data_IF_281358278499
#
_entry.id   IF_281358278499
#
_cell.length_a   1.000
_cell.length_b   1.000
_cell.length_c   1.000
_cell.angle_alpha   90.00
_cell.angle_beta   90.00
_cell.angle_gamma   90.00
#
_symmetry.space_group_name_H-M   'P 1'
#
loop_
_entity.id
_entity.type
_entity.pdbx_description
1 polymer ?
#
# COMPACT_ATOMS: atom_id res chain seq x y z
N UNK A 1 16.79 -4.71 10.11
CA UNK A 1 15.55 -4.00 9.88
C UNK A 1 14.18 -5.26 10.60
N UNK A 2 14.15 -6.19 10.49
CA UNK A 2 12.71 -7.21 10.80
C UNK A 2 13.08 -7.68 12.27
N UNK A 3 14.51 -7.86 12.85
CA UNK A 3 14.60 -8.16 14.64
C UNK A 3 14.22 -6.82 15.23
N UNK A 4 14.41 -5.49 14.79
CA UNK A 4 14.04 -4.37 15.56
C UNK A 4 12.85 -4.12 15.50
N UNK A 5 11.93 -4.52 14.51
CA UNK A 5 10.48 -4.36 14.34
C UNK A 5 9.48 -5.88 15.31
N UNK A 6 9.99 -6.77 15.32
CA UNK A 6 9.72 -7.92 15.68
C UNK A 6 9.86 -7.68 17.34
N UNK A 7 11.22 -7.12 17.81
CA UNK A 7 11.25 -6.70 19.46
C UNK A 7 10.12 -5.47 19.48
N UNK A 8 9.85 -4.54 18.55
CA UNK A 8 9.15 -3.16 19.09
C UNK A 8 7.85 -3.67 19.08
N UNK A 9 6.79 -4.78 17.98
CA UNK A 9 5.68 -5.30 17.93
C UNK A 9 5.41 -6.30 18.73
N UNK A 10 6.15 -6.68 19.33
CA UNK A 10 6.66 -8.23 19.62
C UNK A 10 5.64 -8.92 18.79
N UNK A 11 6.70 -9.53 17.84
CA UNK A 11 6.41 -10.59 16.45
C UNK A 11 7.53 -11.19 16.31
N UNK A 12 7.27 -12.08 15.77
CA UNK A 12 8.55 -13.11 15.39
C UNK A 12 8.45 -12.51 14.18
N UNK A 13 10.07 -11.95 13.65
CA UNK A 13 10.17 -11.66 12.49
C UNK A 13 10.41 -12.21 11.43
N UNK A 14 10.29 -13.65 11.63
CA UNK A 14 10.36 -14.63 10.35
C UNK A 14 8.89 -14.33 9.72
N UNK A 15 8.12 -14.20 10.27
CA UNK A 15 6.66 -13.86 10.43
C UNK A 15 6.44 -12.61 8.96
N UNK A 16 7.09 -11.81 9.66
CA UNK A 16 6.85 -10.50 8.74
C UNK A 16 7.78 -10.36 7.73
N UNK A 17 8.95 -10.86 7.89
CA UNK A 17 9.73 -11.07 6.55
C UNK A 17 9.22 -11.73 5.35
N UNK A 18 8.67 -13.18 5.79
CA UNK A 18 7.90 -14.02 5.00
C UNK A 18 6.88 -13.34 4.37
N UNK A 19 5.65 -12.75 5.16
CA UNK A 19 4.68 -11.43 4.27
C UNK A 19 5.59 -10.86 3.28
N UNK A 20 6.22 -9.86 3.66
CA UNK A 20 6.98 -8.88 2.65
C UNK A 20 8.06 -9.47 1.70
N UNK A 21 8.02 -10.45 1.56
CA UNK A 21 8.71 -11.59 0.13
C UNK A 21 7.80 -11.62 -0.94
N UNK A 22 6.52 -11.94 -0.23
CA UNK A 22 5.17 -12.90 -0.85
C UNK A 22 4.85 -11.62 -1.60
N UNK A 23 4.16 -10.85 -0.37
CA UNK A 23 3.50 -9.07 -1.25
C UNK A 23 4.50 -8.65 -2.41
N UNK A 24 5.82 -8.21 -2.28
CA UNK A 24 6.93 -7.42 -2.87
C UNK A 24 7.74 -7.75 -3.02
N UNK A 25 8.24 -9.01 -3.01
CA UNK A 25 9.39 -10.08 -3.96
C UNK A 25 10.70 -10.06 -2.97
N UNK A 26 11.96 -10.47 -3.40
CA UNK A 26 13.00 -9.99 -2.43
C UNK A 26 13.34 -9.18 -2.10
N UNK A 27 13.30 -8.35 -3.18
CA UNK A 27 14.21 -6.91 -3.20
C UNK A 27 13.49 -6.26 -1.82
N UNK A 28 12.60 -6.65 -1.58
CA UNK A 28 11.85 -5.29 -0.56
C UNK A 28 11.79 -3.59 -0.53
N UNK A 29 12.10 -3.58 -1.99
CA UNK A 29 12.89 -1.92 -1.96
C UNK A 29 11.52 -0.99 -2.36
N UNK A 30 10.93 -0.30 -1.43
CA UNK A 30 10.08 0.72 -1.05
C UNK A 30 10.12 1.87 -2.26
N UNK A 31 11.54 2.09 -2.78
CA UNK A 31 11.89 3.51 -3.18
C UNK A 31 12.16 2.98 -4.73
N UNK A 32 12.26 4.08 -5.62
CA UNK A 32 12.87 4.35 -7.31
C UNK A 32 13.91 4.71 -6.90
N UNK A 33 15.08 4.58 -8.12
CA UNK A 33 16.19 5.42 -8.22
C UNK A 33 16.63 6.33 -7.79
N UNK A 34 16.28 7.45 -7.84
CA UNK A 34 15.62 8.93 -7.22
C UNK A 34 15.63 8.90 -6.06
N UNK A 35 15.15 7.99 -5.29
CA UNK A 35 15.06 7.80 -3.51
C UNK A 35 13.56 8.37 -3.52
N UNK A 36 12.73 8.74 -4.40
CA UNK A 36 10.95 8.47 -4.73
C UNK A 36 10.79 7.21 -3.80
N UNK A 37 9.35 7.21 -3.16
CA UNK A 37 8.86 5.76 -2.44
C UNK A 37 8.19 5.65 -3.77
N UNK A 38 8.09 4.10 -4.36
CA UNK A 38 6.95 3.56 -5.16
C UNK A 38 5.72 3.87 -5.46
N UNK A 39 5.15 4.05 -6.13
CA UNK A 39 3.60 4.63 -6.19
C UNK A 39 2.69 3.68 -6.90
N UNK A 40 1.61 3.68 -7.46
CA UNK A 40 0.89 3.61 -8.05
C UNK A 40 -0.26 4.57 -8.15
N UNK A 41 -0.56 5.46 -9.14
CA UNK A 41 -1.96 6.48 -8.79
C UNK A 41 -2.97 5.77 -9.77
N UNK A 42 -3.79 5.88 -8.67
CA UNK A 42 -5.77 5.70 -9.18
C UNK A 42 -6.85 6.22 -8.79
N UNK A 43 -6.42 6.72 -10.65
CA UNK A 43 -7.90 7.76 -11.05
C UNK A 43 -9.07 7.09 -10.73
N UNK A 44 -8.98 6.29 -10.38
CA UNK A 44 -11.09 5.71 -10.24
C UNK A 44 -11.16 6.23 -9.18
N UNK A 45 -9.48 6.06 -8.00
CA UNK A 45 -10.08 6.63 -6.59
C UNK A 45 -9.48 7.99 -6.73
N UNK A 46 -9.16 8.95 -7.19
CA UNK A 46 -9.03 10.47 -6.97
C UNK A 46 -10.25 10.63 -8.00
N UNK A 47 -11.30 10.13 -8.51
CA UNK A 47 -12.60 10.44 -9.18
C UNK A 47 -13.45 10.48 -7.82
N UNK A 48 -13.57 9.60 -6.72
CA UNK A 48 -14.23 8.87 -5.75
C UNK A 48 -14.13 9.81 -4.99
N UNK A 49 -12.77 10.52 -4.41
CA UNK A 49 -12.26 11.17 -3.33
C UNK A 49 -12.78 12.81 -3.89
N UNK A 50 -12.58 13.23 -5.10
CA UNK A 50 -13.20 14.38 -5.08
C UNK A 50 -14.81 14.53 -4.81
N UNK A 51 -15.40 13.29 -5.41
CA UNK A 51 -16.81 13.36 -4.79
C UNK A 51 -16.95 13.56 -3.86
N UNK A 52 -16.19 13.70 -2.87
CA UNK A 52 -16.76 14.11 -1.35
C UNK A 52 -16.40 15.02 -0.97
N UNK A 53 -15.64 15.58 -1.47
CA UNK A 53 -15.29 17.21 -1.40
C UNK A 53 -15.42 18.48 -2.85
N UNK A 54 -16.69 17.97 -3.22
CA UNK A 54 -16.82 18.79 -4.74
C UNK A 54 -18.34 18.27 -5.31
N UNK A 55 -18.91 18.95 -5.99
CA UNK A 55 -20.17 18.95 -6.71
C UNK A 55 -19.85 18.14 -7.69
N UNK A 56 -20.78 16.69 -8.12
CA UNK A 56 -20.59 16.10 -9.07
C UNK A 56 -20.56 16.65 -10.03
N UNK A 57 -20.96 17.70 -10.70
CA UNK A 57 -20.67 18.40 -12.14
C UNK A 57 -19.48 18.69 -12.06
N UNK A 58 -18.93 19.81 -10.90
CA UNK A 58 -17.31 19.60 -11.63
C UNK A 58 -16.43 18.59 -11.20
N UNK A 59 -16.59 17.51 -10.73
CA UNK A 59 -16.07 16.30 -10.72
C UNK A 59 -15.81 15.41 -12.16
N UNK A 60 -17.37 15.75 -12.69
CA UNK A 60 -17.55 15.06 -14.20
C UNK A 60 -16.60 16.46 -15.47
N UNK A 61 -16.42 17.30 -15.04
CA UNK A 61 -15.65 18.76 -16.02
C UNK A 61 -14.02 18.07 -15.61
N UNK A 62 -13.70 17.86 -14.63
CA UNK A 62 -12.42 17.28 -14.12
C UNK A 62 -12.11 16.38 -15.20
N UNK A 63 -13.24 14.83 -14.74
CA UNK A 63 -12.81 13.62 -15.94
C UNK A 63 -12.63 14.08 -17.44
N UNK A 64 -13.63 15.04 -17.94
CA UNK A 64 -13.56 15.22 -19.22
C UNK A 64 -12.15 15.83 -19.86
N UNK A 65 -11.41 16.60 -18.86
CA UNK A 65 -10.59 17.60 -19.21
C UNK A 65 -9.04 16.87 -18.96
N UNK A 66 -9.29 15.99 -17.98
CA UNK A 66 -8.25 15.11 -17.55
C UNK A 66 -8.69 13.67 -17.43
N UNK A 67 -8.48 12.83 -18.48
CA UNK A 67 -9.55 11.28 -18.41
C UNK A 67 -8.36 10.48 -18.22
N UNK A 68 -7.26 10.73 -18.16
CA UNK A 68 -6.32 9.74 -18.05
C UNK A 68 -6.22 9.69 -16.44
N UNK A 69 -6.16 10.95 -15.84
CA UNK A 69 -6.45 11.60 -14.30
C UNK A 69 -7.02 11.22 -13.35
N UNK A 70 -8.21 11.54 -13.61
CA UNK A 70 -9.57 11.49 -13.05
C UNK A 70 -11.01 10.63 -13.53
N UNK A 71 -11.31 9.71 -13.59
CA UNK A 71 -11.92 8.37 -14.41
C UNK A 71 -13.05 7.57 -13.34
N UNK A 72 -14.48 7.36 -13.81
CA UNK A 72 -15.02 6.75 -12.63
C UNK A 72 -15.28 4.88 -12.89
N UNK A 73 -14.79 4.13 -14.10
CA UNK A 73 -14.44 3.20 -13.73
C UNK A 73 -13.02 2.07 -13.79
N UNK A 74 -12.65 1.71 -12.80
CA UNK A 74 -11.39 0.98 -13.02
C UNK A 74 -10.77 0.29 -14.31
N UNK A 75 -9.87 0.60 -14.60
CA UNK A 75 -8.90 0.74 -15.79
C UNK A 75 -7.21 0.50 -15.68
N UNK A 76 -6.86 -0.28 -16.29
CA UNK A 76 -5.46 -0.60 -16.50
C UNK A 76 -4.46 0.61 -17.36
N UNK A 77 -5.37 1.04 -18.42
CA UNK A 77 -5.15 1.76 -19.32
C UNK A 77 -3.93 2.85 -19.29
N UNK A 78 -4.29 3.58 -18.15
CA UNK A 78 -3.03 4.47 -17.95
C UNK A 78 -2.42 4.48 -16.60
N UNK A 79 -1.98 3.10 -16.70
CA UNK A 79 -0.69 3.00 -15.91
C UNK A 79 0.54 3.13 -16.49
N UNK A 80 1.20 4.08 -16.04
CA UNK A 80 2.42 4.11 -16.55
C UNK A 80 3.72 3.43 -16.09
N UNK A 81 3.46 3.05 -14.89
CA UNK A 81 4.13 2.53 -13.87
C UNK A 81 6.13 3.40 -13.60
N UNK A 82 6.73 2.77 -12.28
CA UNK A 82 7.73 3.01 -12.31
C UNK A 82 8.19 4.98 -11.89
N UNK A 83 9.05 5.65 -12.49
CA UNK A 83 8.79 7.38 -12.17
C UNK A 83 8.14 8.04 -12.56
N UNK A 84 7.51 7.39 -14.47
CA UNK A 84 6.35 7.95 -15.48
C UNK A 84 4.64 7.99 -14.00
N UNK A 85 4.74 7.11 -13.31
CA UNK A 85 3.97 7.41 -12.56
C UNK A 85 3.23 8.67 -11.53
N UNK A 86 4.33 9.15 -11.13
CA UNK A 86 4.83 10.38 -10.71
C UNK A 86 3.85 11.88 -11.12
N UNK A 87 4.11 11.00 -12.90
CA UNK A 87 3.97 12.06 -13.72
C UNK A 87 1.85 12.35 -13.07
N UNK A 88 1.42 11.44 -13.69
CA UNK A 88 0.23 11.46 -13.20
C UNK A 88 -0.22 11.98 -11.63
N UNK A 89 0.29 11.38 -10.48
CA UNK A 89 0.41 11.88 -9.25
C UNK A 89 0.57 13.21 -9.24
N UNK A 90 1.49 13.89 -10.12
CA UNK A 90 1.64 15.27 -9.98
C UNK A 90 0.24 15.89 -10.53
N UNK A 91 -0.05 15.75 -12.04
CA UNK A 91 -1.01 16.35 -12.53
C UNK A 91 -2.14 16.08 -11.52
N UNK A 92 -2.94 15.03 -10.90
CA UNK A 92 -3.96 15.06 -9.53
C UNK A 92 -3.37 16.10 -8.77
N UNK A 93 -2.32 16.36 -8.11
CA UNK A 93 -1.88 17.08 -7.24
C UNK A 93 -2.20 18.75 -7.65
N UNK A 94 -1.96 18.58 -8.76
CA UNK A 94 -2.22 20.49 -9.19
C UNK A 94 -3.75 20.68 -8.79
N UNK A 95 -4.95 19.66 -9.03
CA UNK A 95 -6.35 19.86 -9.39
C UNK A 95 -6.20 19.74 -7.58
N UNK A 96 -6.47 18.50 -6.98
CA UNK A 96 -6.70 18.36 -5.52
C UNK A 96 -5.19 17.74 -4.66
N UNK A 97 -4.92 18.03 -4.01
CA UNK A 97 -3.77 17.61 -3.21
C UNK A 97 -3.89 16.76 -2.49
N UNK A 98 -4.67 16.70 -1.44
CA UNK A 98 -5.02 15.42 -0.72
C UNK A 98 -5.77 14.21 -1.71
N UNK A 99 -6.61 14.97 -2.09
CA UNK A 99 -7.44 13.67 -2.87
C UNK A 99 -6.38 12.79 -3.40
N UNK A 100 -5.79 13.48 -4.42
CA UNK A 100 -4.06 12.81 -4.91
C UNK A 100 -3.38 11.95 -4.07
N UNK A 101 -2.96 12.30 -2.72
CA UNK A 101 -2.49 11.17 -2.19
C UNK A 101 -3.39 10.47 -0.93
N UNK A 102 -4.47 10.70 -1.35
CA UNK A 102 -5.57 9.35 -0.72
C UNK A 102 -5.77 8.28 -1.67
N UNK A 103 -5.88 8.93 -3.03
CA UNK A 103 -5.93 8.01 -4.33
C UNK A 103 -4.64 7.39 -4.62
N UNK A 104 -3.53 7.48 -3.85
CA UNK A 104 -1.91 6.71 -4.54
C UNK A 104 -1.86 5.96 -3.27
N UNK A 105 -1.65 4.37 -3.96
CA UNK A 105 -0.62 3.89 -3.36
C UNK A 105 0.89 3.59 -3.23
N UNK A 106 1.30 3.88 -1.71
CA UNK A 106 2.52 3.83 -1.23
C UNK A 106 3.59 3.35 -0.75
N UNK A 107 4.70 3.08 -1.16
CA UNK A 107 6.04 2.51 -0.67
C UNK A 107 5.74 0.96 -0.96
N UNK A 108 6.69 -0.15 -0.42
CA UNK A 108 6.69 -1.54 -0.84
C UNK A 108 5.49 -2.00 -0.49
N UNK A 109 4.80 -1.92 0.47
CA UNK A 109 3.20 -2.08 0.98
C UNK A 109 2.43 -1.88 0.03
N UNK A 110 2.95 -1.20 -0.73
CA UNK A 110 1.46 -0.50 -1.80
C UNK A 110 0.04 -0.21 -1.13
N UNK A 111 0.16 0.61 0.24
CA UNK A 111 -0.71 0.93 1.02
C UNK A 111 -1.48 2.06 0.31
N UNK A 112 -2.61 2.05 0.56
CA UNK A 112 -3.52 3.26 -0.48
C UNK A 112 -3.35 4.14 0.63
N UNK A 113 -3.29 5.47 -0.14
CA UNK A 113 -3.32 6.98 0.96
C UNK A 113 -4.17 6.67 1.94
N UNK A 114 -5.86 6.23 1.29
CA UNK A 114 -7.27 6.46 2.19
C UNK A 114 -7.09 5.65 3.37
N UNK A 115 -6.02 4.73 3.55
CA UNK A 115 -5.75 3.82 4.54
C UNK A 115 -5.21 4.44 5.94
N UNK A 116 -4.62 5.51 5.35
CA UNK A 116 -3.50 6.03 6.41
C UNK A 116 -4.04 6.15 7.88
N UNK A 117 -5.25 6.06 8.64
CA UNK A 117 -5.66 6.03 9.85
C UNK A 117 -5.08 4.42 10.41
N UNK A 118 -5.60 3.55 9.30
CA UNK A 118 -5.02 2.12 10.03
C UNK A 118 -3.59 2.47 10.15
N UNK A 119 -2.81 3.12 9.44
CA UNK A 119 -1.11 3.16 10.05
C UNK A 119 -0.87 4.35 11.08
N UNK A 120 -1.86 4.28 11.94
CA UNK A 120 -2.10 5.53 13.28
C UNK A 120 -1.34 6.52 12.57
N UNK A 121 -1.88 7.14 11.56
CA UNK A 121 -1.70 8.61 11.09
C UNK A 121 -2.54 9.75 11.26
N UNK A 122 -2.71 11.15 11.68
CA UNK A 122 -3.65 11.62 11.79
C UNK A 122 -4.04 12.15 10.43
N UNK A 123 -3.09 12.47 9.29
CA UNK A 123 -3.50 12.96 7.98
C UNK A 123 -3.02 11.90 7.16
N UNK A 124 -3.35 12.05 5.86
CA UNK A 124 -2.84 11.46 4.57
C UNK A 124 -1.33 12.06 4.47
N UNK A 125 -1.09 13.19 4.33
CA UNK A 125 0.34 14.15 4.72
C UNK A 125 0.90 13.65 5.58
N UNK A 126 0.41 13.39 6.40
CA UNK A 126 2.00 12.31 7.72
C UNK A 126 1.80 11.28 7.02
N UNK A 127 1.09 10.48 6.64
CA UNK A 127 1.24 8.74 6.03
C UNK A 127 2.33 9.23 4.80
N UNK A 128 1.91 10.17 4.19
CA UNK A 128 2.84 10.14 2.68
C UNK A 128 4.76 10.84 3.13
N UNK A 129 4.47 11.68 4.45
CA UNK A 129 5.80 12.07 4.64
C UNK A 129 6.61 10.79 5.01
N UNK A 130 5.81 10.09 6.31
CA UNK A 130 6.32 8.91 6.88
C UNK A 130 6.82 7.53 5.74
N UNK A 131 5.79 7.65 4.52
CA UNK A 131 5.98 6.71 3.28
C UNK A 131 7.86 7.06 2.99
N UNK A 132 7.78 8.49 2.34
CA UNK A 132 8.66 8.82 2.23
C UNK A 132 10.42 8.86 2.80
N UNK A 133 10.18 8.65 3.93
CA UNK A 133 11.24 8.76 5.47
C UNK A 133 12.45 7.14 4.72
N UNK A 134 12.17 6.39 5.12
CA UNK A 134 12.52 5.23 4.89
C UNK A 134 11.72 3.78 4.47
N UNK A 135 12.76 2.83 4.24
CA UNK A 135 11.78 1.37 4.23
C UNK A 135 11.43 0.47 5.58
N UNK A 136 12.28 1.22 6.81
CA UNK A 136 12.03 0.60 8.31
C UNK A 136 10.97 1.94 8.47
N UNK A 137 10.64 3.40 8.19
CA UNK A 137 9.10 3.86 8.15
C UNK A 137 8.09 3.39 7.57
N UNK A 138 8.21 2.46 6.06
CA UNK A 138 7.59 1.82 5.67
C UNK A 138 7.09 0.77 6.09
N UNK A 139 8.08 -0.08 6.90
CA UNK A 139 7.74 -1.27 7.36
C UNK A 139 6.86 -1.07 8.82
N UNK A 140 7.35 0.15 9.55
CA UNK A 140 6.38 0.31 10.57
C UNK A 140 4.89 0.32 10.00
N UNK A 141 4.54 1.43 9.14
CA UNK A 141 2.98 1.89 8.67
C UNK A 141 2.18 0.36 8.05
N UNK A 142 3.38 -0.26 7.64
CA UNK A 142 2.37 -1.50 7.09
C UNK A 142 2.13 -2.19 8.29
N UNK A 143 3.44 -2.69 9.45
CA UNK A 143 2.74 -3.63 10.66
C UNK A 143 1.45 -2.57 11.61
N UNK A 144 1.14 -1.35 11.49
CA UNK A 144 0.15 -1.42 11.89
C UNK A 144 -0.57 -1.03 11.09
N UNK A 145 -1.00 -1.14 9.36
CA UNK A 145 -2.17 -1.21 9.09
C UNK A 145 -2.56 -2.99 9.45
N UNK A 146 -1.50 -3.58 9.38
CA UNK A 146 -1.87 -5.24 9.44
C UNK A 146 -2.75 -4.98 10.82
N UNK A 147 -2.07 -4.80 11.85
CA UNK A 147 -2.71 -4.96 13.11
C UNK A 147 -3.95 -4.28 13.23
N UNK A 148 -4.23 -2.89 12.80
CA UNK A 148 -5.77 -2.38 13.01
C UNK A 148 -6.51 -3.06 12.12
N UNK A 149 -6.17 -4.18 11.11
CA UNK A 149 -7.22 -4.85 10.16
C UNK A 149 -7.20 -6.33 10.98
N UNK A 150 -7.08 -6.51 12.43
CA UNK A 150 -6.85 -7.59 12.73
C UNK A 150 -6.41 -8.89 11.67
N UNK A 151 -5.47 -8.45 11.16
CA UNK A 151 -3.96 -9.49 10.48
C UNK A 151 -3.09 -10.19 11.21
N UNK A 152 -2.57 -9.67 12.08
CA UNK A 152 -1.53 -10.39 13.04
C UNK A 152 -1.86 -11.68 13.53
N UNK A 153 -3.10 -11.62 14.11
CA UNK A 153 -3.22 -12.78 14.70
C UNK A 153 -3.43 -14.18 14.03
N UNK A 154 -4.06 -14.09 12.81
CA UNK A 154 -3.70 -14.94 11.90
C UNK A 154 -2.36 -15.23 11.55
N UNK A 155 -1.49 -14.51 11.33
CA UNK A 155 0.01 -15.03 11.28
C UNK A 155 0.71 -15.29 12.26
N UNK A 156 0.42 -15.17 13.73
CA UNK A 156 1.24 -15.33 14.89
C UNK A 156 0.37 -16.97 14.96
N UNK A 157 -0.85 -17.35 14.29
CA UNK A 157 -1.90 -18.79 14.57
C UNK A 157 -1.25 -19.52 13.49
N UNK A 158 -0.32 -19.01 12.45
CA UNK A 158 -0.05 -19.55 11.27
C UNK A 158 -1.39 -19.92 10.34
N UNK A 159 -2.14 -19.27 10.63
CA UNK A 159 -3.08 -19.08 9.82
C UNK A 159 -3.08 -18.42 8.19
N UNK A 160 -2.68 -19.09 7.70
CA UNK A 160 -1.99 -18.74 6.18
C UNK A 160 -3.13 -18.24 5.61
N UNK A 161 -4.41 -19.15 5.34
CA UNK A 161 -5.02 -18.88 4.31
C UNK A 161 -6.26 -18.12 4.99
N UNK A 162 -6.45 -18.13 6.38
CA UNK A 162 -7.09 -16.97 6.84
C UNK A 162 -6.77 -15.58 6.62
N UNK A 163 -5.27 -16.01 6.78
CA UNK A 163 -4.78 -14.28 6.26
C UNK A 163 -4.73 -13.96 5.12
N UNK A 164 -4.56 -14.95 4.12
CA UNK A 164 -4.52 -14.81 2.70
C UNK A 164 -5.67 -14.06 2.14
N UNK A 165 -7.27 -14.91 2.67
CA UNK A 165 -8.43 -14.47 2.76
C UNK A 165 -9.20 -13.10 2.66
N UNK A 166 -8.03 -12.51 4.21
CA UNK A 166 -8.77 -11.20 4.61
C UNK A 166 -7.60 -10.03 3.97
N UNK A 167 -6.37 -10.50 3.71
CA UNK A 167 -5.56 -9.52 3.12
C UNK A 167 -5.20 -8.97 1.65
N UNK A 168 -5.77 -10.19 1.31
CA UNK A 168 -5.62 -10.48 -0.21
C UNK A 168 -6.99 -10.57 -1.25
N UNK A 169 -8.07 -10.98 -0.49
CA UNK A 169 -9.68 -11.21 -1.34
C UNK A 169 -9.63 -13.05 -1.33
N UNK A 170 -10.61 -13.48 -1.80
CA UNK A 170 -10.62 -14.67 -2.10
C UNK A 170 -10.09 -14.97 -3.39
N UNK A 171 -9.31 -14.78 -4.44
CA UNK A 171 -8.72 -14.78 -5.48
C UNK A 171 -7.36 -15.42 -4.76
N UNK A 172 -6.88 -17.14 -5.96
CA UNK A 172 -5.60 -17.28 -5.35
C UNK A 172 -5.53 -17.61 -4.08
N UNK A 173 -6.40 -18.18 -2.93
CA UNK A 173 -6.16 -18.80 -1.35
C UNK A 173 -5.10 -19.39 -1.36
N UNK A 174 -5.07 -20.47 -1.98
CA UNK A 174 -4.23 -21.47 -1.74
C UNK A 174 -2.99 -20.94 -2.36
N UNK A 175 -2.79 -20.60 -3.47
CA UNK A 175 -1.28 -20.38 -3.82
C UNK A 175 -0.45 -19.58 -2.97
N UNK A 176 -1.20 -18.15 -2.37
CA UNK A 176 -0.66 -17.06 -1.89
C UNK A 176 -0.02 -17.89 -0.27
N UNK A 177 -1.08 -18.59 0.03
CA UNK A 177 -0.89 -19.33 1.78
C UNK A 177 -0.10 -20.25 1.73
N UNK A 178 0.68 -20.72 0.51
CA UNK A 178 1.63 -21.78 0.41
C UNK A 178 2.73 -21.16 0.23
N UNK A 179 2.86 -20.01 -0.82
CA UNK A 179 4.15 -19.14 -0.57
C UNK A 179 4.29 -18.65 1.11
N UNK A 180 3.40 -18.28 1.52
CA UNK A 180 3.86 -17.34 2.91
C UNK A 180 3.97 -18.65 3.93
N UNK A 181 3.60 -19.40 3.84
CA UNK A 181 4.33 -20.87 4.71
C UNK A 181 5.45 -21.76 4.06
N UNK A 182 5.73 -21.70 3.13
CA UNK A 182 7.30 -21.84 2.30
C UNK A 182 8.37 -20.83 2.44
N UNK A 183 7.79 -19.80 2.61
CA UNK A 183 8.88 -18.23 2.76
C UNK A 183 9.23 -18.20 4.43
N UNK A 184 8.38 -18.69 5.28
CA UNK A 184 8.02 -18.64 6.48
C UNK A 184 8.93 -19.71 7.38
N UNK A 185 8.81 -20.83 6.46
CA UNK A 185 9.76 -22.02 6.80
C UNK A 185 11.52 -21.93 6.57
N UNK A 186 11.38 -20.98 5.21
CA UNK A 186 12.88 -20.79 5.17
C UNK A 186 13.22 -19.58 5.82
N UNK A 187 12.71 -19.37 6.61
CA UNK A 187 13.02 -17.82 7.41
C UNK A 187 13.24 -18.02 8.65
N UNK A 188 12.54 -18.99 8.93
CA UNK A 188 12.36 -19.48 10.75
C UNK A 188 13.90 -19.85 11.32
N UNK A 189 14.17 -19.83 12.36
CA UNK A 189 15.57 -19.87 13.37
C UNK A 189 16.38 -19.25 12.43
N UNK A 190 16.54 -18.72 11.65
CA UNK A 190 17.61 -17.86 10.69
C UNK A 190 17.61 -16.52 10.71
N UNK A 191 16.43 -15.11 11.73
CA UNK A 191 16.41 -14.39 11.67
C UNK A 191 16.99 -14.45 13.51
#
# INVERSE_FOLDING_TARGET
MFQKLGEKFSIEPALLKAVAIVECGLDLNGFLADGKPKILFEGHIFYKELLKVNPKATVVRISRSHPSICYESWTRQFYLGGMDEYDRYNEARKIHPECAMLATSWGFPQIMGFNYQYCECETVMEFVRKMKASEESQMELWYKFLKNQNLVGYLQEHDWEGFTLKYNGPGQVKLYSQRLSNSYNNLKGKL
#
